data_IF_843048340725
#
_entry.id   IF_843048340725
#
_cell.length_a   1.000
_cell.length_b   1.000
_cell.length_c   1.000
_cell.angle_alpha   90.00
_cell.angle_beta   90.00
_cell.angle_gamma   90.00
#
_symmetry.space_group_name_H-M   'P 1'
#
loop_
_entity.id
_entity.type
_entity.pdbx_description
1 polymer ?
#
# COMPACT_ATOMS: atom_id res chain seq x y z
N UNK A 1 -25.03 -11.90 -15.40
CA UNK A 1 -24.27 -10.21 -15.38
C UNK A 1 -23.80 -9.76 -13.89
N UNK A 2 -24.67 -10.13 -12.87
CA UNK A 2 -24.44 -9.68 -11.57
C UNK A 2 -23.08 -9.82 -10.93
N UNK A 3 -23.09 -11.10 -10.85
CA UNK A 3 -22.41 -12.31 -10.33
C UNK A 3 -20.58 -11.58 -10.60
N UNK A 4 -20.26 -12.10 -12.08
CA UNK A 4 -18.88 -11.22 -12.31
C UNK A 4 -18.63 -10.01 -11.95
N UNK A 5 -19.32 -9.21 -11.47
CA UNK A 5 -19.13 -7.50 -11.26
C UNK A 5 -18.62 -8.05 -9.97
N UNK A 6 -19.93 -8.40 -8.89
CA UNK A 6 -19.44 -8.67 -7.54
C UNK A 6 -18.14 -9.09 -6.94
N UNK A 7 -18.10 -10.48 -8.01
CA UNK A 7 -16.72 -10.87 -7.72
C UNK A 7 -15.53 -10.12 -7.71
N UNK A 8 -15.33 -9.51 -9.15
CA UNK A 8 -14.45 -8.26 -9.33
C UNK A 8 -14.26 -7.41 -8.36
N UNK A 9 -15.28 -7.02 -8.07
CA UNK A 9 -14.96 -6.10 -6.92
C UNK A 9 -14.58 -5.93 -5.10
N UNK A 10 -14.99 -7.87 -5.02
CA UNK A 10 -14.71 -8.49 -3.90
C UNK A 10 -13.29 -8.39 -3.95
N UNK A 11 -13.02 -9.12 -5.34
CA UNK A 11 -11.41 -9.46 -5.45
C UNK A 11 -10.37 -7.73 -5.47
N UNK A 12 -11.13 -6.83 -5.82
CA UNK A 12 -10.36 -5.42 -6.17
C UNK A 12 -10.15 -5.25 -4.38
N UNK A 13 -11.69 -5.18 -3.57
CA UNK A 13 -11.13 -4.83 -2.20
C UNK A 13 -10.06 -5.63 -1.78
N UNK A 14 -9.60 -6.90 -1.88
CA UNK A 14 -8.86 -7.53 -1.32
C UNK A 14 -7.54 -7.16 -1.19
N UNK A 15 -7.30 -7.01 -2.59
CA UNK A 15 -6.47 -6.24 -3.61
C UNK A 15 -5.45 -4.75 -2.88
N UNK A 16 -6.79 -3.89 -2.47
CA UNK A 16 -6.58 -3.07 -2.13
C UNK A 16 -6.33 -2.89 -0.66
N UNK A 17 -7.01 -3.96 0.07
CA UNK A 17 -6.72 -3.97 2.23
C UNK A 17 -5.12 -4.70 1.84
N UNK A 18 -4.60 -5.43 0.99
CA UNK A 18 -3.13 -6.12 0.92
C UNK A 18 -2.42 -5.35 0.56
N UNK A 19 -2.39 -3.95 -0.15
CA UNK A 19 -2.07 -3.13 -0.43
C UNK A 19 -1.42 -1.95 0.38
N UNK A 20 -2.93 -1.88 1.38
CA UNK A 20 -3.50 -1.45 2.75
C UNK A 20 -2.20 -1.81 3.98
N UNK A 21 -2.53 -2.91 3.54
CA UNK A 21 -1.52 -4.08 4.71
C UNK A 21 -0.14 -3.84 4.38
N UNK A 22 0.58 -3.78 3.22
CA UNK A 22 1.75 -3.66 2.80
C UNK A 22 2.48 -2.06 3.19
N UNK A 23 1.41 -1.17 3.21
CA UNK A 23 1.72 0.18 3.61
C UNK A 23 2.02 0.10 5.19
N UNK A 24 1.12 -0.73 5.68
CA UNK A 24 1.10 -0.57 7.76
C UNK A 24 2.47 -1.02 7.90
N UNK A 25 2.65 -2.46 7.10
CA UNK A 25 4.09 -3.27 7.21
C UNK A 25 5.34 -2.19 7.39
N UNK A 26 5.66 -1.14 6.00
CA UNK A 26 6.60 -0.36 5.72
C UNK A 26 6.33 0.48 6.81
N UNK A 27 5.49 1.15 7.39
CA UNK A 27 5.18 2.01 8.51
C UNK A 27 5.70 1.55 9.85
N UNK A 28 5.49 0.26 9.86
CA UNK A 28 6.43 -0.11 11.07
C UNK A 28 8.33 -0.01 11.11
N UNK A 29 8.71 0.11 10.14
CA UNK A 29 9.90 0.34 9.39
C UNK A 29 10.62 1.48 10.18
N UNK A 30 9.54 2.43 10.05
CA UNK A 30 9.39 4.15 10.57
C UNK A 30 8.95 3.82 11.91
N UNK A 31 8.60 3.03 13.15
CA UNK A 31 7.78 3.20 14.30
C UNK A 31 9.73 2.46 14.66
N UNK A 32 10.70 1.87 13.90
CA UNK A 32 11.50 1.51 15.15
C UNK A 32 12.29 2.77 14.76
N UNK A 33 12.48 3.44 13.29
CA UNK A 33 13.42 4.82 13.31
C UNK A 33 13.18 5.68 14.62
N UNK A 34 11.57 6.25 14.71
CA UNK A 34 11.48 6.99 15.52
C UNK A 34 11.74 6.71 17.11
N UNK A 35 11.38 5.22 17.40
CA UNK A 35 11.95 4.63 18.90
C UNK A 35 12.95 5.10 19.05
N UNK A 36 14.36 4.82 18.04
CA UNK A 36 15.49 5.46 18.23
C UNK A 36 15.66 6.85 18.73
N UNK A 37 15.03 7.73 17.76
CA UNK A 37 14.72 9.12 18.25
C UNK A 37 14.43 9.19 19.58
N UNK A 38 13.31 8.79 19.77
CA UNK A 38 12.88 8.93 21.02
C UNK A 38 14.02 8.70 22.40
N UNK A 39 14.46 7.15 21.97
CA UNK A 39 15.71 6.71 23.29
C UNK A 39 16.61 7.49 23.32
N UNK A 40 17.00 8.41 22.05
CA UNK A 40 18.18 8.93 21.85
C UNK A 40 17.95 10.79 22.67
N UNK A 41 16.62 11.55 22.65
CA UNK A 41 15.88 12.09 23.22
C UNK A 41 15.60 11.98 25.21
N UNK A 42 15.39 11.02 25.24
CA UNK A 42 15.01 9.81 26.71
C UNK A 42 16.64 10.20 27.38
N UNK A 43 18.11 9.79 26.44
CA UNK A 43 18.64 9.68 27.28
C UNK A 43 19.47 11.54 27.60
N UNK A 44 19.50 11.77 26.17
CA UNK A 44 19.11 13.52 26.27
C UNK A 44 18.51 14.64 27.90
N UNK A 45 17.41 13.85 28.03
CA UNK A 45 16.86 14.46 28.83
C UNK A 45 17.30 14.13 30.25
N UNK A 46 17.10 12.69 30.44
CA UNK A 46 18.06 12.24 31.60
C UNK A 46 19.67 13.05 31.95
N UNK A 47 19.97 12.98 31.01
CA UNK A 47 22.06 13.64 31.08
C UNK A 47 21.66 15.62 31.68
N UNK A 48 20.56 15.84 31.12
CA UNK A 48 20.27 17.35 31.82
C UNK A 48 19.42 17.27 33.05
N UNK A 49 19.00 16.35 33.48
CA UNK A 49 18.72 16.49 34.76
C UNK A 49 16.87 15.83 34.87
N UNK A 50 16.01 15.64 33.52
CA UNK A 50 14.89 15.71 34.10
C UNK A 50 14.50 14.26 33.66
N UNK A 51 14.26 13.95 34.96
CA UNK A 51 14.62 12.09 34.71
C UNK A 51 13.07 11.90 34.62
N UNK A 52 12.18 12.31 35.11
CA UNK A 52 10.56 11.90 34.83
C UNK A 52 10.42 12.10 33.18
N UNK A 53 10.83 12.94 32.53
CA UNK A 53 10.65 13.16 31.15
C UNK A 53 11.61 11.98 30.59
N UNK A 54 12.68 11.45 30.67
CA UNK A 54 13.37 10.48 30.75
C UNK A 54 12.87 9.10 30.55
N UNK A 55 12.23 8.69 31.75
CA UNK A 55 11.13 7.72 31.83
C UNK A 55 10.25 7.58 30.75
N UNK A 56 9.37 8.45 30.70
CA UNK A 56 7.86 8.91 30.05
C UNK A 56 8.22 8.55 28.51
N UNK A 57 9.52 9.36 27.73
CA UNK A 57 10.26 9.12 26.57
C UNK A 57 10.52 7.62 26.19
N UNK A 58 11.24 6.76 27.23
CA UNK A 58 12.08 5.78 27.15
C UNK A 58 10.41 5.01 27.12
N UNK A 59 9.53 5.02 27.69
CA UNK A 59 8.21 4.30 27.88
C UNK A 59 7.25 4.12 26.57
N UNK A 60 7.29 5.50 26.15
CA UNK A 60 6.64 5.81 24.57
C UNK A 60 7.64 5.36 23.57
N UNK A 61 8.88 4.98 23.78
CA UNK A 61 9.70 4.34 22.65
C UNK A 61 9.50 3.04 22.74
N UNK A 62 9.49 2.74 23.81
CA UNK A 62 9.05 1.16 23.55
C UNK A 62 6.99 0.55 23.30
N UNK A 63 6.90 1.52 23.45
CA UNK A 63 5.73 1.09 23.30
C UNK A 63 5.91 1.04 21.50
N UNK A 64 6.30 2.60 21.16
CA UNK A 64 6.52 2.51 19.92
C UNK A 64 6.80 1.09 19.15
N UNK A 65 8.15 0.58 19.50
CA UNK A 65 8.86 -0.63 19.65
C UNK A 65 7.76 -1.85 18.78
N UNK A 66 6.68 -1.90 19.81
CA UNK A 66 5.79 -2.95 19.91
C UNK A 66 4.65 -2.68 19.15
N UNK A 67 4.01 -1.47 19.07
CA UNK A 67 3.43 -1.45 17.71
C UNK A 67 3.91 -1.19 16.75
N UNK A 68 5.12 -1.13 16.01
CA UNK A 68 6.04 -1.11 15.25
C UNK A 68 6.25 -3.23 14.89
N UNK A 69 6.37 -3.68 16.01
CA UNK A 69 6.06 -5.24 15.76
C UNK A 69 4.79 -5.89 15.67
N UNK A 70 3.86 -4.92 15.86
CA UNK A 70 2.93 -5.74 15.82
C UNK A 70 2.16 -5.20 14.11
N UNK A 71 2.26 -4.25 13.93
CA UNK A 71 2.19 -3.86 12.41
C UNK A 71 2.62 -4.54 11.16
N UNK A 72 4.21 -5.40 11.96
CA UNK A 72 4.64 -6.26 11.05
C UNK A 72 4.24 -7.23 10.99
N UNK A 73 3.92 -8.19 12.31
CA UNK A 73 2.94 -9.20 12.79
C UNK A 73 1.33 -9.09 11.87
N UNK A 74 0.41 -8.31 12.34
CA UNK A 74 -0.51 -8.50 12.31
C UNK A 74 -1.10 -6.69 11.68
N UNK A 75 -0.80 -6.17 10.10
CA UNK A 75 -1.11 -5.05 9.88
C UNK A 75 -2.45 -4.46 9.86
N UNK A 76 -2.69 -4.03 9.97
CA UNK A 76 -3.78 -3.84 10.82
C UNK A 76 -3.94 -2.01 10.75
N UNK A 77 -5.63 -1.27 10.79
CA UNK A 77 -6.11 0.05 11.01
C UNK A 77 -5.38 0.54 12.37
N UNK A 78 -5.81 -0.68 13.02
CA UNK A 78 -5.64 -0.74 14.84
C UNK A 78 -4.13 0.08 14.79
N UNK A 79 -3.10 -0.45 14.30
CA UNK A 79 -1.21 -0.20 14.53
C UNK A 79 -1.96 1.59 13.79
N UNK A 80 -2.42 1.30 12.91
CA UNK A 80 -2.46 3.45 12.45
C UNK A 80 -2.91 4.30 13.57
N UNK A 81 -4.04 3.81 14.37
CA UNK A 81 -4.25 4.70 15.35
C UNK A 81 -3.19 4.31 16.58
N UNK A 82 -2.95 3.79 16.94
CA UNK A 82 -1.93 3.40 18.07
C UNK A 82 -0.68 4.20 17.70
N UNK A 83 0.22 4.30 16.61
CA UNK A 83 0.59 5.92 16.11
C UNK A 83 0.24 6.79 16.48
N UNK A 84 -1.35 7.11 16.41
CA UNK A 84 -1.77 8.73 16.79
C UNK A 84 -1.46 8.76 18.16
N UNK A 85 -1.71 7.72 18.83
CA UNK A 85 -2.14 7.88 20.59
C UNK A 85 -0.73 8.16 21.11
N UNK A 86 0.69 7.25 20.37
CA UNK A 86 1.72 7.76 21.16
C UNK A 86 2.31 8.90 20.64
N UNK A 87 1.84 9.67 19.41
CA UNK A 87 2.15 10.66 19.14
C UNK A 87 1.49 11.98 19.49
N UNK A 88 0.39 11.37 20.08
CA UNK A 88 -0.71 12.45 21.00
C UNK A 88 0.12 12.86 22.07
N UNK A 89 0.23 11.45 22.82
CA UNK A 89 0.95 11.52 23.98
C UNK A 89 2.66 12.07 24.23
N UNK A 90 3.54 12.25 23.07
CA UNK A 90 4.44 12.66 23.17
C UNK A 90 4.47 14.29 23.00
N UNK A 91 3.45 14.43 21.86
CA UNK A 91 3.60 15.90 21.75
C UNK A 91 2.46 16.44 22.69
N UNK A 92 1.57 15.82 23.06
CA UNK A 92 1.07 16.78 24.32
C UNK A 92 2.23 16.62 25.67
N UNK A 93 3.14 15.80 26.23
CA UNK A 93 3.74 16.34 26.89
C UNK A 93 4.84 17.09 27.13
N UNK A 94 5.13 17.00 25.91
CA UNK A 94 6.44 18.08 25.09
C UNK A 94 5.71 19.77 25.69
N UNK A 95 4.56 19.91 25.59
CA UNK A 95 2.86 20.91 25.27
C UNK A 95 3.03 21.05 26.99
N UNK A 96 2.42 20.54 27.58
CA UNK A 96 2.53 20.44 28.67
C UNK A 96 3.63 20.44 29.59
N UNK A 97 4.57 19.97 29.91
CA UNK A 97 5.74 20.36 30.15
C UNK A 97 6.70 21.37 29.99
N UNK A 98 6.42 22.15 28.84
CA UNK A 98 6.63 23.27 28.41
C UNK A 98 5.75 24.40 29.06
N UNK A 99 4.76 24.13 29.21
CA UNK A 99 4.04 24.98 30.43
C UNK A 99 4.23 25.05 31.69
N UNK A 100 4.41 23.77 32.62
CA UNK A 100 4.81 24.05 33.85
C UNK A 100 6.62 24.63 33.88
N UNK A 101 7.19 24.50 32.89
CA UNK A 101 8.61 25.22 32.91
C UNK A 101 8.08 26.72 32.89
N UNK A 102 7.29 27.63 32.45
CA UNK A 102 6.63 28.78 32.30
C UNK A 102 6.29 29.11 33.24
N UNK A 103 5.41 28.10 34.07
CA UNK A 103 4.10 28.29 35.28
C UNK A 103 5.79 28.48 36.54
N UNK A 104 6.88 27.71 36.29
CA UNK A 104 8.04 28.08 37.63
C UNK A 104 8.77 29.03 36.98
N UNK A 105 8.51 30.33 36.45
CA UNK A 105 9.49 31.08 36.47
C UNK A 105 10.37 30.79 34.79
N UNK A 106 10.30 29.57 34.61
CA UNK A 106 11.55 29.45 33.66
C UNK A 106 11.53 29.68 32.33
N UNK A 107 12.04 30.10 31.03
CA UNK A 107 12.01 30.30 29.40
C UNK A 107 11.36 28.89 28.97
N UNK A 108 10.34 29.15 28.52
CA UNK A 108 9.95 28.30 27.37
C UNK A 108 10.84 27.72 25.95
N UNK A 109 11.67 26.74 25.90
CA UNK A 109 11.96 25.83 24.84
C UNK A 109 11.01 25.83 23.82
N UNK A 110 11.49 26.96 22.50
CA UNK A 110 10.70 26.98 21.25
C UNK A 110 11.02 25.85 20.90
N UNK A 111 12.16 24.69 20.56
CA UNK A 111 11.88 23.66 19.91
C UNK A 111 10.99 22.94 20.54
N UNK A 112 11.09 22.49 21.97
CA UNK A 112 9.71 21.70 22.75
C UNK A 112 8.57 21.89 22.47
N UNK A 113 8.06 23.11 22.45
CA UNK A 113 6.84 23.67 21.59
C UNK A 113 6.57 23.18 20.16
N UNK A 114 7.85 23.61 19.20
CA UNK A 114 7.53 23.31 18.12
C UNK A 114 7.49 21.62 17.72
N UNK A 115 8.23 20.79 18.20
CA UNK A 115 7.88 19.43 18.38
C UNK A 115 6.77 18.88 18.75
N UNK A 116 6.33 19.19 20.17
CA UNK A 116 5.14 19.61 20.81
C UNK A 116 4.08 19.13 19.37
N UNK A 117 4.02 21.00 18.67
CA UNK A 117 3.02 21.16 18.30
C UNK A 117 2.78 20.15 16.05
N UNK A 118 4.29 20.03 15.55
CA UNK A 118 4.69 19.18 14.79
C UNK A 118 3.87 17.71 15.43
N UNK A 119 4.45 17.44 16.48
CA UNK A 119 3.59 15.63 16.67
C UNK A 119 1.68 15.40 17.13
N UNK A 120 1.39 16.55 17.90
CA UNK A 120 0.04 16.45 17.79
C UNK A 120 -0.87 16.72 16.26
N UNK A 121 0.19 17.42 15.36
CA UNK A 121 -0.74 17.83 14.21
C UNK A 121 0.11 16.41 13.27
N UNK A 122 0.94 15.73 13.21
CA UNK A 122 0.90 14.43 12.75
C UNK A 122 -0.01 12.97 13.55
N UNK A 123 -0.30 13.20 14.73
CA UNK A 123 -1.50 12.37 15.96
C UNK A 123 -2.71 12.85 14.86
N UNK A 124 -3.39 13.76 14.42
CA UNK A 124 -4.01 14.07 13.68
C UNK A 124 -4.38 14.09 12.42
N UNK A 125 -3.34 13.62 11.84
CA UNK A 125 -3.35 12.97 10.61
C UNK A 125 -3.32 11.02 10.34
N UNK A 126 -2.51 10.47 12.03
CA UNK A 126 -3.00 9.32 11.68
C UNK A 126 -4.53 8.57 12.08
N UNK A 127 -5.49 9.66 13.03
CA UNK A 127 -7.05 9.62 13.31
C UNK A 127 -7.32 9.84 11.73
N UNK A 128 -7.06 10.69 11.07
CA UNK A 128 -7.79 11.09 10.14
C UNK A 128 -7.69 9.64 8.63
N UNK A 129 -6.55 9.08 8.97
CA UNK A 129 -6.42 8.11 8.31
C UNK A 129 -7.15 6.54 8.74
N UNK A 130 -6.59 6.12 9.70
CA UNK A 130 -7.66 5.75 10.90
C UNK A 130 -9.11 5.17 10.14
N UNK A 131 -9.53 6.54 10.16
CA UNK A 131 -10.99 6.49 10.21
C UNK A 131 -11.02 6.59 8.59
N UNK A 132 -10.54 6.96 7.57
CA UNK A 132 -10.43 6.99 6.30
C UNK A 132 -10.34 5.14 5.96
N UNK A 133 -9.79 4.51 6.65
CA UNK A 133 -9.46 2.91 6.76
C UNK A 133 -10.39 2.03 6.95
N UNK A 134 -11.03 2.40 8.14
CA UNK A 134 -12.21 2.09 8.99
C UNK A 134 -13.77 2.22 8.09
N UNK A 135 -13.34 2.95 7.27
CA UNK A 135 -14.57 3.29 6.32
C UNK A 135 -14.56 2.65 5.28
N UNK A 136 -13.47 2.57 4.69
CA UNK A 136 -13.48 1.82 3.44
C UNK A 136 -13.19 -0.04 3.26
N UNK A 137 -12.57 -0.25 4.69
CA UNK A 137 -12.53 -1.63 4.99
C UNK A 137 -13.70 -1.91 6.26
N UNK A 138 -14.43 -1.52 6.31
CA UNK A 138 -15.48 -1.53 7.07
C UNK A 138 -15.30 -3.45 7.84
N UNK A 139 -15.53 -4.39 6.68
CA UNK A 139 -15.53 -6.09 6.67
C UNK A 139 -14.03 -5.97 6.39
N UNK A 140 -13.82 -6.91 6.70
CA UNK A 140 -12.32 -7.45 6.28
C UNK A 140 -12.08 -8.91 5.65
N UNK A 141 -11.23 -8.49 4.70
CA UNK A 141 -11.39 -9.38 3.75
C UNK A 141 -10.64 -10.92 4.95
N UNK A 142 -10.99 -12.16 5.28
CA UNK A 142 -10.46 -13.15 5.77
C UNK A 142 -9.21 -13.60 5.18
N UNK A 143 -8.53 -13.82 6.38
CA UNK A 143 -6.77 -14.68 6.17
C UNK A 143 -7.24 -15.77 5.40
N UNK A 144 -8.11 -16.43 4.84
CA UNK A 144 -8.27 -17.43 3.55
C UNK A 144 -8.55 -16.93 2.46
N UNK A 145 -8.97 -15.48 2.06
CA UNK A 145 -8.86 -14.71 1.18
C UNK A 145 -7.59 -14.57 0.87
N UNK A 146 -7.19 -13.90 2.27
CA UNK A 146 -5.74 -13.10 1.49
C UNK A 146 -4.60 -13.86 1.45
N UNK A 147 -4.70 -15.61 1.95
CA UNK A 147 -3.90 -16.54 1.57
C UNK A 147 -3.99 -16.47 0.43
N UNK A 148 -5.40 -16.60 -0.37
CA UNK A 148 -5.80 -17.34 -1.84
C UNK A 148 -5.41 -16.29 -2.66
N UNK A 149 -5.64 -15.26 -2.48
CA UNK A 149 -4.82 -14.16 -3.37
C UNK A 149 -3.46 -13.95 -3.53
N UNK A 150 -2.92 -14.30 -2.35
CA UNK A 150 -1.38 -14.02 -2.46
C UNK A 150 -0.79 -15.46 -3.47
N UNK A 151 -1.69 -16.29 -3.18
CA UNK A 151 -1.30 -17.81 -4.21
C UNK A 151 -1.15 -16.95 -5.48
N UNK A 152 -2.25 -16.80 -5.71
CA UNK A 152 -2.87 -16.18 -6.94
C UNK A 152 -1.60 -14.96 -7.40
N UNK A 153 -1.33 -14.24 -6.49
CA UNK A 153 -0.52 -13.34 -6.98
C UNK A 153 0.40 -14.08 -7.19
N UNK A 154 1.39 -14.63 -6.88
CA UNK A 154 2.88 -15.53 -6.84
C UNK A 154 2.25 -16.56 -8.25
N UNK A 155 1.36 -16.84 -8.35
CA UNK A 155 1.38 -17.74 -9.56
C UNK A 155 1.62 -16.89 -10.52
N UNK A 156 0.76 -15.76 -10.54
CA UNK A 156 0.70 -14.53 -11.68
C UNK A 156 1.92 -14.40 -12.19
N UNK A 157 2.88 -14.41 -10.71
CA UNK A 157 4.64 -13.69 -11.40
C UNK A 157 5.59 -14.68 -11.69
N UNK A 158 5.58 -15.98 -11.98
CA UNK A 158 5.79 -17.11 -12.31
C UNK A 158 5.34 -17.45 -13.31
N UNK A 159 4.16 -16.97 -14.35
CA UNK A 159 3.61 -17.52 -15.39
C UNK A 159 4.59 -16.75 -16.61
N UNK A 160 4.41 -17.37 -17.44
CA UNK A 160 5.00 -17.19 -18.94
C UNK A 160 3.93 -17.29 -20.20
N UNK A 161 3.97 -16.28 -20.60
CA UNK A 161 3.36 -16.06 -21.80
C UNK A 161 3.33 -16.85 -23.01
N UNK A 162 4.66 -17.37 -23.23
CA UNK A 162 4.90 -18.40 -23.99
C UNK A 162 4.60 -19.75 -24.02
N UNK A 163 4.23 -20.34 -22.76
CA UNK A 163 3.69 -21.62 -22.06
C UNK A 163 2.49 -21.26 -21.43
N UNK A 164 1.87 -20.37 -20.95
CA UNK A 164 0.24 -20.22 -19.90
C UNK A 164 -0.49 -19.04 -21.23
N UNK A 165 -1.02 -19.47 -22.18
CA UNK A 165 -2.13 -18.74 -22.91
C UNK A 165 -2.92 -17.42 -21.92
N UNK A 166 -2.90 -17.78 -20.59
CA UNK A 166 -4.29 -16.78 -19.96
C UNK A 166 -3.01 -15.51 -19.27
N UNK A 167 -1.60 -15.67 -19.88
CA UNK A 167 -0.26 -15.01 -19.08
C UNK A 167 0.28 -14.25 -19.94
N UNK A 168 0.09 -12.91 -19.43
CA UNK A 168 0.16 -11.78 -19.92
C UNK A 168 1.93 -11.54 -19.57
N UNK A 169 3.18 -10.63 -20.07
CA UNK A 169 3.81 -9.88 -19.66
C UNK A 169 4.17 -8.21 -20.11
N UNK A 170 3.98 -7.28 -19.15
CA UNK A 170 3.42 -5.97 -19.59
C UNK A 170 4.97 -5.25 -19.31
N UNK A 171 5.79 -5.06 -20.08
CA UNK A 171 7.21 -4.09 -19.32
C UNK A 171 7.01 -2.56 -19.88
N UNK A 172 5.73 -2.66 -18.55
CA UNK A 172 5.67 -0.71 -18.39
C UNK A 172 6.49 -0.48 -17.05
N UNK A 173 6.27 0.92 -17.04
CA UNK A 173 6.60 1.02 -15.72
C UNK A 173 5.80 1.49 -14.36
N UNK A 174 5.18 0.79 -13.47
CA UNK A 174 6.02 -0.44 -13.27
C UNK A 174 5.98 -1.61 -14.31
N UNK A 175 6.17 -2.50 -14.18
CA UNK A 175 6.55 -4.11 -14.65
C UNK A 175 4.89 -4.44 -14.25
N UNK A 176 4.37 -5.03 -15.00
CA UNK A 176 2.91 -5.93 -14.62
C UNK A 176 2.90 -7.02 -15.38
N UNK A 177 2.92 -8.22 -14.64
CA UNK A 177 2.43 -9.68 -14.93
C UNK A 177 0.86 -9.99 -15.29
N UNK A 178 -0.18 -10.16 -16.01
CA UNK A 178 -1.38 -10.57 -15.80
C UNK A 178 -1.47 -11.79 -15.85
N UNK A 179 -2.81 -12.13 -15.79
CA UNK A 179 -3.73 -13.68 -15.78
C UNK A 179 -5.01 -13.59 -16.19
N UNK A 180 -5.32 -13.72 -17.07
CA UNK A 180 -7.09 -14.05 -18.15
C UNK A 180 -7.57 -15.04 -17.66
N UNK A 181 -8.08 -14.65 -16.61
CA UNK A 181 -9.48 -15.45 -15.82
C UNK A 181 -10.90 -15.30 -15.88
N UNK A 182 -11.61 -16.25 -16.79
CA UNK A 182 -13.01 -16.06 -17.58
C UNK A 182 -12.86 -14.41 -18.48
N UNK A 183 -14.17 -13.70 -17.98
CA UNK A 183 -14.36 -12.35 -18.10
C UNK A 183 -13.01 -11.32 -17.47
N UNK A 184 -12.05 -12.10 -16.53
CA UNK A 184 -11.22 -10.87 -15.60
C UNK A 184 -9.95 -11.19 -16.15
N UNK A 185 -8.82 -10.22 -15.78
CA UNK A 185 -7.49 -9.85 -15.78
C UNK A 185 -7.06 -8.97 -15.06
N UNK A 186 -6.02 -10.27 -13.69
CA UNK A 186 -5.75 -10.01 -12.66
C UNK A 186 -4.34 -9.22 -13.07
N UNK A 187 -3.92 -8.09 -13.29
CA UNK A 187 -2.55 -7.60 -13.05
C UNK A 187 -1.64 -7.56 -11.58
N UNK A 188 -0.75 -8.07 -11.28
CA UNK A 188 0.25 -7.88 -10.75
C UNK A 188 1.47 -7.53 -10.88
N UNK A 189 1.79 -6.35 -9.38
CA UNK A 189 3.42 -5.56 -10.24
C UNK A 189 4.17 -6.78 -9.93
N UNK A 190 5.51 -6.67 -10.90
CA UNK A 190 6.85 -7.76 -10.58
C UNK A 190 7.10 -7.54 -9.61
N UNK A 191 7.33 -5.97 -9.26
CA UNK A 191 7.74 -5.67 -7.57
C UNK A 191 6.90 -4.82 -7.07
N UNK A 192 6.69 -4.64 -5.64
CA UNK A 192 5.69 -4.50 -4.52
C UNK A 192 4.73 -4.94 -4.68
N UNK A 193 3.73 -4.51 -4.29
CA UNK A 193 2.15 -5.95 -3.64
C UNK A 193 1.19 -5.22 -4.21
N UNK A 194 1.14 -4.39 -5.32
CA UNK A 194 0.22 -3.45 -6.31
C UNK A 194 -0.24 -4.21 -7.14
N UNK A 195 -1.98 -4.93 -7.43
CA UNK A 195 -2.49 -5.97 -8.11
C UNK A 195 -4.04 -4.93 -8.52
N UNK A 196 -4.19 -5.22 -9.58
CA UNK A 196 -5.46 -4.45 -10.22
C UNK A 196 -6.39 -5.69 -10.74
N UNK A 197 -7.54 -5.53 -10.83
CA UNK A 197 -8.97 -6.65 -11.68
C UNK A 197 -9.56 -5.95 -12.36
N UNK A 198 -9.35 -5.71 -13.31
CA UNK A 198 -10.10 -6.02 -15.01
C UNK A 198 -10.98 -6.46 -15.47
N UNK A 199 -11.93 -5.86 -16.05
CA UNK A 199 -12.81 -6.80 -16.77
C UNK A 199 -12.12 -6.26 -18.35
N UNK A 200 -13.13 -6.94 -19.44
CA UNK A 200 -13.06 -6.63 -20.82
C UNK A 200 -12.80 -5.43 -21.53
N UNK A 201 -13.65 -5.26 -20.54
CA UNK A 201 -13.78 -3.19 -21.00
C UNK A 201 -12.94 -2.34 -20.51
N UNK A 202 -12.35 -2.35 -19.39
CA UNK A 202 -11.84 -2.16 -18.40
C UNK A 202 -10.10 -1.91 -18.47
N UNK A 203 -9.62 -2.78 -19.82
CA UNK A 203 -8.26 -3.11 -20.45
C UNK A 203 -8.27 -3.22 -21.64
N UNK A 204 -7.20 -1.97 -22.11
CA UNK A 204 -7.05 -2.37 -23.85
C UNK A 204 -5.93 -2.63 -24.24
N UNK A 205 -5.22 -3.19 -25.18
CA UNK A 205 -3.95 -3.03 -25.70
C UNK A 205 -3.84 -3.00 -27.00
N UNK A 206 -3.61 -1.60 -27.53
CA UNK A 206 -3.84 -0.97 -28.62
C UNK A 206 -2.66 -0.97 -29.15
N UNK A 207 -2.38 -1.62 -30.30
CA UNK A 207 -1.23 -1.91 -31.47
C UNK A 207 -0.90 -0.43 -31.74
N UNK A 208 0.02 0.19 -31.70
CA UNK A 208 0.60 1.78 -32.30
C UNK A 208 1.94 1.11 -33.26
N UNK A 209 2.05 0.60 -34.34
CA UNK A 209 2.75 0.33 -35.08
C UNK A 209 2.55 -0.76 -35.91
N UNK A 210 4.14 -1.05 -36.84
CA UNK A 210 3.99 -2.08 -37.56
C UNK A 210 5.16 -3.02 -36.15
N UNK A 211 4.42 -4.36 -36.18
CA UNK A 211 5.11 -5.32 -35.64
C UNK A 211 7.04 -5.11 -35.56
N UNK A 212 8.16 -5.28 -34.42
CA UNK A 212 9.07 -5.17 -34.64
C UNK A 212 9.65 -6.45 -34.81
N UNK A 213 11.26 -6.51 -34.98
CA UNK A 213 12.15 -7.58 -34.09
C UNK A 213 12.31 -7.34 -32.32
N UNK A 214 12.05 -6.61 -31.96
CA UNK A 214 11.69 -5.98 -30.35
C UNK A 214 10.29 -6.40 -30.05
N UNK A 215 9.33 -6.71 -30.47
CA UNK A 215 8.19 -7.37 -30.46
C UNK A 215 6.79 -6.20 -30.94
N UNK A 216 5.43 -6.37 -30.41
CA UNK A 216 4.25 -5.62 -31.02
C UNK A 216 4.49 -4.31 -29.94
N UNK A 217 4.72 -3.04 -30.58
CA UNK A 217 4.51 -1.60 -30.11
C UNK A 217 2.71 -1.25 -29.38
N UNK A 218 2.27 -1.63 -28.42
CA UNK A 218 1.26 -1.12 -27.86
C UNK A 218 1.25 -0.04 -27.29
N UNK A 219 -0.03 0.40 -26.80
CA UNK A 219 -0.32 1.59 -25.44
C UNK A 219 -1.58 0.74 -25.01
N UNK A 220 -1.38 0.67 -24.16
CA UNK A 220 -1.91 0.07 -22.28
C UNK A 220 -3.15 1.18 -21.84
N UNK A 221 -4.74 0.71 -21.99
CA UNK A 221 -5.41 1.62 -21.39
C UNK A 221 -5.93 0.69 -20.17
N UNK A 222 -5.73 1.32 -19.16
CA UNK A 222 -6.51 0.46 -17.73
C UNK A 222 -7.61 1.78 -17.33
N UNK A 223 -8.46 1.39 -17.10
CA UNK A 223 -9.79 2.10 -16.26
C UNK A 223 -9.65 3.79 -17.17
N UNK A 224 -9.43 3.95 -18.34
CA UNK A 224 -9.40 4.99 -19.09
C UNK A 224 -7.82 5.53 -18.61
N UNK A 225 -6.83 5.66 -18.15
CA UNK A 225 -5.38 5.73 -17.94
C UNK A 225 -4.57 5.34 -19.35
N UNK A 226 -4.28 6.16 -20.00
CA UNK A 226 -3.51 5.74 -21.02
C UNK A 226 -1.68 5.13 -20.49
N UNK A 227 -1.44 4.28 -20.66
CA UNK A 227 0.22 4.50 -20.17
C UNK A 227 1.37 4.64 -21.45
N UNK A 228 2.33 5.14 -21.15
CA UNK A 228 3.33 5.64 -22.40
C UNK A 228 3.46 4.11 -23.50
N UNK A 229 3.48 4.33 -24.59
CA UNK A 229 3.96 3.41 -25.58
C UNK A 229 5.11 2.29 -25.19
N UNK A 230 5.17 0.76 -25.36
CA UNK A 230 6.00 -0.01 -25.14
C UNK A 230 5.84 -1.19 -25.82
N UNK A 231 6.73 -1.86 -25.98
CA UNK A 231 6.79 -3.24 -26.46
C UNK A 231 6.42 -4.44 -25.60
N UNK A 232 5.77 -5.26 -26.37
CA UNK A 232 5.14 -6.76 -25.66
C UNK A 232 5.87 -8.10 -26.95
N UNK A 233 5.54 -8.88 -26.31
CA UNK A 233 6.00 -10.05 -26.93
C UNK A 233 4.60 -10.65 -27.70
N UNK A 234 5.11 -10.82 -28.84
CA UNK A 234 3.97 -11.66 -29.68
C UNK A 234 2.77 -12.72 -29.16
N UNK A 235 3.64 -13.08 -28.08
CA UNK A 235 2.66 -14.23 -27.37
C UNK A 235 1.18 -13.23 -26.60
N UNK A 236 1.80 -13.17 -25.54
CA UNK A 236 1.29 -11.86 -24.96
C UNK A 236 0.06 -10.84 -25.57
N UNK A 237 0.68 -10.44 -26.82
CA UNK A 237 -0.13 -9.64 -27.28
C UNK A 237 -1.50 -10.83 -28.07
N UNK A 238 -1.31 -11.45 -28.57
CA UNK A 238 -2.03 -12.77 -29.12
C UNK A 238 -3.26 -13.48 -28.16
N UNK A 239 -2.44 -13.66 -27.07
CA UNK A 239 -3.27 -14.09 -25.92
C UNK A 239 -4.48 -13.09 -25.37
N UNK A 240 -3.66 -12.26 -24.92
CA UNK A 240 -4.98 -10.39 -24.59
C UNK A 240 -6.14 -10.39 -26.03
N UNK A 241 -5.52 -10.51 -27.24
CA UNK A 241 -6.74 -10.19 -28.31
C UNK A 241 -7.66 -11.36 -28.02
N UNK A 242 -6.84 -13.32 -28.46
CA UNK A 242 -8.22 -14.30 -28.00
C UNK A 242 -9.03 -13.96 -26.85
N UNK A 243 -8.57 -13.77 -25.86
CA UNK A 243 -9.17 -13.55 -24.71
C UNK A 243 -10.45 -12.20 -24.77
N UNK A 244 -9.74 -10.99 -25.33
CA UNK A 244 -10.57 -10.26 -25.14
C UNK A 244 -12.01 -10.37 -26.53
N UNK A 245 -11.54 -11.02 -27.32
CA UNK A 245 -12.53 -10.95 -28.53
C UNK A 245 -13.70 -12.14 -26.96
N UNK A 246 -12.69 -12.84 -27.32
CA UNK A 246 -14.00 -14.04 -26.23
C UNK A 246 -14.63 -13.59 -25.13
N UNK A 247 -14.31 -12.72 -24.18
CA UNK A 247 -14.75 -11.75 -23.20
C UNK A 247 -15.85 -10.56 -23.72
N UNK A 248 -15.79 -10.35 -24.96
CA UNK A 248 -16.22 -9.12 -25.39
C UNK A 248 -17.58 -9.77 -26.31
N UNK A 249 -17.15 -11.16 -26.66
CA UNK A 249 -18.56 -11.98 -27.24
C UNK A 249 -17.94 -11.45 -28.97
N UNK A 250 -17.30 -11.06 -29.43
CA UNK A 250 -16.84 -10.64 -30.52
C UNK A 250 -16.37 -11.35 -31.62
N UNK A 251 -16.44 -11.81 -33.10
CA UNK A 251 -16.55 -12.80 -33.53
C UNK A 251 -14.95 -12.67 -33.55
N UNK A 252 -14.21 -14.45 -33.46
CA UNK A 252 -12.68 -14.38 -33.61
C UNK A 252 -12.66 -14.62 -35.11
N UNK A 253 -12.72 -13.70 -35.79
CA UNK A 253 -11.95 -13.41 -36.96
C UNK A 253 -11.05 -13.10 -37.04
N UNK A 254 -9.81 -13.59 -38.63
CA UNK A 254 -8.59 -13.05 -38.30
C UNK A 254 -8.66 -11.78 -38.98
N UNK A 255 -8.47 -10.48 -39.01
CA UNK A 255 -8.19 -8.95 -39.86
C UNK A 255 -7.63 -8.77 -40.53
#
# INVERSE_FOLDING_TARGET
MTDDVVMRQELQRVAAYRELCATVRRGGRHNAVFAALMLLLAFSVVQAGAVLSGYIFGALALAELLIGLWKWLAPSAEGVLLDGVVLLAFGGWNIVRTALVVQAGGQPQAFSVILGLFLIWGAVGRFRAYSQLRRLFAERPTRDQLAWFDGLVAEIRQSDPETDTTALDLPTPPRWKAKLLGNTAFLVATKGESAVVAGPWDIDLVQRGKRGRRGVPVEMMIYGQMTPRFDVDAATFENFQTWAAAARGEPTGPR
#
